data_IF_104402322501
#
_entry.id   IF_104402322501
#
_cell.length_a   1.000
_cell.length_b   1.000
_cell.length_c   1.000
_cell.angle_alpha   90.00
_cell.angle_beta   90.00
_cell.angle_gamma   90.00
#
_symmetry.space_group_name_H-M   'P 1'
#
loop_
_entity.id
_entity.type
_entity.pdbx_description
1 polymer ?
#
# COMPACT_ATOMS: atom_id res chain seq x y z
N UNK A 1 20.86 -3.73 6.33
CA UNK A 1 20.70 -3.30 7.72
C UNK A 1 18.97 -3.53 7.50
N UNK A 2 18.40 -4.15 8.40
CA UNK A 2 17.04 -4.92 8.95
C UNK A 2 16.54 -3.78 10.14
N UNK A 3 15.59 -3.11 9.72
CA UNK A 3 14.59 -2.26 10.76
C UNK A 3 13.09 -2.63 10.79
N UNK A 4 12.15 -3.89 11.88
CA UNK A 4 11.36 -3.63 11.90
C UNK A 4 10.73 -2.56 12.82
N UNK A 5 9.27 -2.20 11.74
CA UNK A 5 8.71 -1.82 12.53
C UNK A 5 7.05 -2.44 13.01
N UNK A 6 6.73 -2.93 14.50
CA UNK A 6 5.98 -3.19 14.95
C UNK A 6 4.52 -2.22 14.95
N UNK A 7 3.84 -3.72 14.78
CA UNK A 7 2.53 -2.57 14.69
C UNK A 7 1.81 -2.61 16.17
N UNK A 8 1.98 -2.40 16.52
CA UNK A 8 2.06 -1.95 17.81
C UNK A 8 2.50 -0.51 18.43
N UNK A 9 3.31 -0.27 17.69
CA UNK A 9 4.14 0.66 17.41
C UNK A 9 3.67 2.08 16.46
N UNK A 10 3.06 1.41 15.50
CA UNK A 10 2.38 2.58 14.23
C UNK A 10 1.40 3.48 14.84
N UNK A 11 1.62 4.57 14.52
CA UNK A 11 0.39 5.61 14.81
C UNK A 11 -0.85 5.27 14.79
N UNK A 12 -1.57 5.66 15.95
CA UNK A 12 -3.41 5.34 15.42
C UNK A 12 -4.33 6.14 15.57
N UNK A 13 -5.54 6.69 14.86
CA UNK A 13 -6.43 7.41 14.83
C UNK A 13 -7.67 6.63 15.18
N UNK A 14 -9.11 7.00 16.03
CA UNK A 14 -10.22 6.34 16.15
C UNK A 14 -11.19 7.82 16.13
N UNK A 15 -11.66 7.99 15.03
CA UNK A 15 -12.86 8.72 14.81
C UNK A 15 -14.07 8.45 15.17
N UNK A 16 -14.66 7.23 15.61
CA UNK A 16 -15.39 6.71 15.22
C UNK A 16 -16.02 5.64 14.36
N UNK A 17 -16.13 6.49 13.06
CA UNK A 17 -16.45 6.02 11.68
C UNK A 17 -14.94 5.21 11.06
N UNK A 18 -13.86 5.60 11.89
CA UNK A 18 -12.88 5.40 10.58
C UNK A 18 -11.42 5.22 12.05
N UNK A 19 -10.66 3.67 12.35
CA UNK A 19 -10.14 3.04 12.81
C UNK A 19 -8.65 3.16 11.72
N UNK A 20 -8.05 3.80 12.49
CA UNK A 20 -6.77 4.27 11.18
C UNK A 20 -5.50 3.83 12.02
N UNK A 21 -4.29 3.23 11.21
CA UNK A 21 -3.25 2.72 11.74
C UNK A 21 -2.12 3.45 10.80
N UNK A 22 -1.22 4.13 11.37
CA UNK A 22 -0.25 4.67 10.17
C UNK A 22 1.18 4.12 10.69
N UNK A 23 1.83 3.33 9.52
CA UNK A 23 2.85 3.23 9.89
C UNK A 23 4.40 4.67 9.36
N UNK A 24 4.03 5.74 9.16
CA UNK A 24 4.55 6.74 8.87
C UNK A 24 4.09 8.11 9.42
N UNK A 25 4.39 8.92 9.74
CA UNK A 25 3.95 10.21 10.21
C UNK A 25 3.03 11.06 9.65
N UNK A 26 1.75 11.01 9.79
CA UNK A 26 0.24 11.37 8.70
C UNK A 26 -0.62 11.76 9.71
N UNK A 27 -1.33 12.94 9.25
CA UNK A 27 -2.61 13.74 10.39
C UNK A 27 -1.61 14.68 11.59
N UNK A 28 -2.62 13.78 12.54
CA UNK A 28 -1.85 14.68 13.41
C UNK A 28 -0.82 13.66 14.22
N UNK A 29 -0.84 12.40 13.80
CA UNK A 29 0.45 11.58 14.18
C UNK A 29 1.87 12.26 13.81
N UNK A 30 2.58 12.42 14.62
CA UNK A 30 4.04 12.61 14.12
C UNK A 30 5.55 11.89 14.95
N UNK A 31 5.89 11.59 14.02
CA UNK A 31 7.30 10.66 15.19
C UNK A 31 8.80 10.94 13.82
N UNK A 32 9.49 11.50 14.44
CA UNK A 32 10.52 11.99 13.75
C UNK A 32 10.87 10.68 13.03
N UNK A 33 11.10 9.79 13.58
CA UNK A 33 12.11 8.39 13.14
C UNK A 33 11.15 7.64 12.00
N UNK A 34 9.76 8.11 11.87
CA UNK A 34 8.55 7.58 10.73
C UNK A 34 8.27 8.34 10.16
N UNK A 35 9.43 9.08 9.59
CA UNK A 35 8.24 10.35 8.64
C UNK A 35 8.62 9.70 6.90
N UNK A 36 9.19 8.28 6.67
CA UNK A 36 9.00 7.73 5.34
C UNK A 36 9.78 6.51 5.26
N UNK A 37 9.85 6.66 3.92
CA UNK A 37 10.84 5.10 3.73
C UNK A 37 11.38 5.66 2.19
N UNK A 38 12.41 6.10 1.79
CA UNK A 38 12.53 6.44 0.64
C UNK A 38 11.03 7.26 -0.08
N UNK A 39 10.89 7.07 -1.30
CA UNK A 39 9.95 7.82 -1.63
C UNK A 39 8.39 7.37 -0.90
N UNK A 40 8.43 6.06 -0.31
CA UNK A 40 7.24 5.64 0.68
C UNK A 40 6.85 6.42 1.46
N UNK A 41 6.20 7.49 1.84
CA UNK A 41 5.55 8.30 2.64
C UNK A 41 4.30 8.09 2.98
N UNK A 42 3.46 7.41 2.93
CA UNK A 42 2.04 6.92 3.63
C UNK A 42 1.84 5.34 3.71
N UNK A 43 1.57 4.73 4.40
CA UNK A 43 0.80 3.18 4.46
C UNK A 43 0.01 3.58 6.30
N UNK A 44 -1.31 3.95 5.24
CA UNK A 44 -2.17 3.95 6.46
C UNK A 44 -3.04 2.50 6.23
N UNK A 45 -3.20 1.70 7.30
CA UNK A 45 -4.29 1.03 7.51
C UNK A 45 -5.88 1.19 7.78
N UNK A 46 -6.60 1.56 6.89
CA UNK A 46 -8.04 1.82 7.42
C UNK A 46 -8.88 1.14 7.31
N UNK A 47 -10.20 0.96 8.31
CA UNK A 47 -11.61 0.34 8.60
C UNK A 47 -12.08 1.63 8.94
N UNK A 48 -13.15 1.51 8.37
CA UNK A 48 -14.17 2.51 7.45
C UNK A 48 -15.62 2.54 7.95
N UNK A 49 -16.62 2.39 8.94
CA UNK A 49 -17.92 2.45 8.95
C UNK A 49 -18.99 2.00 7.88
N UNK A 50 -19.90 1.45 7.93
CA UNK A 50 -21.07 1.23 6.29
C UNK A 50 -21.40 3.11 7.05
N UNK A 51 -21.67 3.46 4.91
CA UNK A 51 -22.05 4.89 4.44
C UNK A 51 -21.18 5.92 4.89
N UNK A 52 -19.78 5.76 5.49
CA UNK A 52 -18.87 6.64 6.19
C UNK A 52 -17.78 6.83 5.44
N UNK A 53 -16.93 7.61 5.83
CA UNK A 53 -15.64 8.13 4.66
C UNK A 53 -15.47 9.33 4.45
N UNK A 54 -13.69 9.48 3.36
CA UNK A 54 -13.09 10.97 3.45
C UNK A 54 -13.80 11.40 2.53
N UNK A 55 -14.51 12.85 2.79
CA UNK A 55 -15.06 14.29 1.95
C UNK A 55 -13.89 14.90 1.36
N UNK A 56 -14.80 15.29 0.54
CA UNK A 56 -13.95 15.71 -0.72
C UNK A 56 -12.81 16.64 -0.11
N UNK A 57 -11.81 16.67 -0.71
CA UNK A 57 -10.50 16.99 -0.19
C UNK A 57 -9.40 17.33 -1.50
N UNK A 58 -8.48 17.87 -1.12
CA UNK A 58 -7.68 17.55 -2.95
C UNK A 58 -5.69 17.47 -2.35
N UNK A 59 -5.21 17.01 -3.67
CA UNK A 59 -3.98 16.31 -3.15
C UNK A 59 -3.28 17.07 -4.64
N UNK A 60 -1.87 16.79 -4.64
CA UNK A 60 -1.18 18.00 -5.33
C UNK A 60 0.24 17.03 -5.48
N UNK A 61 1.35 16.37 -6.93
CA UNK A 61 2.29 16.01 -6.71
C UNK A 61 2.31 14.57 -5.62
N UNK A 62 1.31 13.73 -5.77
CA UNK A 62 1.44 12.49 -4.97
C UNK A 62 0.91 11.42 -5.66
N UNK A 63 1.26 10.32 -6.04
CA UNK A 63 0.93 8.82 -6.45
C UNK A 63 0.11 8.20 -4.94
N UNK A 64 -0.77 8.57 -5.52
CA UNK A 64 -2.11 7.65 -4.36
C UNK A 64 -2.54 6.21 -4.57
N UNK A 65 -2.07 5.12 -3.88
CA UNK A 65 -2.41 4.06 -4.24
C UNK A 65 -3.63 3.45 -3.27
N UNK A 66 -4.68 3.04 -3.40
CA UNK A 66 -5.37 2.16 -2.76
C UNK A 66 -5.57 0.44 -2.50
N UNK A 67 -5.25 -0.15 -2.22
CA UNK A 67 -5.60 -1.46 -2.54
C UNK A 67 -6.54 -1.94 -1.24
N UNK A 68 -6.94 -2.56 -1.69
CA UNK A 68 -8.99 -2.83 -1.21
C UNK A 68 -8.37 -4.45 -0.53
N UNK A 69 -8.63 -4.53 1.02
CA UNK A 69 -8.84 -5.85 1.75
C UNK A 69 -10.02 -6.34 2.17
N UNK A 70 -10.83 -5.89 2.22
CA UNK A 70 -12.10 -6.12 2.57
C UNK A 70 -13.19 -5.30 2.36
N UNK A 71 -14.54 -5.19 1.96
CA UNK A 71 -15.31 -4.48 1.38
C UNK A 71 -15.52 -3.66 0.01
N UNK A 72 -15.74 -2.55 0.14
CA UNK A 72 -16.16 -1.67 -1.20
C UNK A 72 -15.55 -0.40 -0.89
N UNK A 73 -14.81 -0.09 -1.25
CA UNK A 73 -14.25 1.35 -1.89
C UNK A 73 -15.09 2.15 -2.72
N UNK A 74 -15.95 3.55 -2.98
CA UNK A 74 -16.81 4.16 -3.65
C UNK A 74 -15.07 5.48 -3.76
N UNK A 75 -14.71 5.89 -5.08
CA UNK A 75 -14.24 6.86 -5.44
C UNK A 75 -14.73 8.07 -6.00
N UNK A 76 -14.58 9.03 -5.98
CA UNK A 76 -14.66 10.12 -7.24
C UNK A 76 -13.56 11.05 -6.91
N UNK A 77 -13.80 11.92 -8.11
CA UNK A 77 -12.58 12.86 -8.46
C UNK A 77 -13.47 13.83 -9.30
N UNK A 78 -12.57 14.85 -9.19
CA UNK A 78 -12.60 16.06 -10.02
C UNK A 78 -12.38 15.64 -11.37
N UNK A 79 -11.53 15.06 -12.19
CA UNK A 79 -11.41 14.52 -13.31
C UNK A 79 -13.23 13.56 -14.02
N UNK A 80 -14.28 13.33 -13.14
CA UNK A 80 -15.43 12.73 -13.49
C UNK A 80 -14.99 11.81 -13.46
N UNK A 81 -13.92 11.06 -12.49
CA UNK A 81 -14.13 9.35 -12.77
C UNK A 81 -14.59 9.19 -11.18
N UNK A 82 -15.39 8.05 -11.08
CA UNK A 82 -16.35 7.52 -10.22
C UNK A 82 -16.20 5.64 -10.57
N UNK A 83 -15.89 5.31 -9.54
CA UNK A 83 -15.81 3.50 -9.23
C UNK A 83 -15.78 3.35 -7.65
N UNK A 84 -16.38 2.04 -7.93
CA UNK A 84 -16.13 1.35 -7.13
C UNK A 84 -15.28 0.01 -7.15
N UNK A 85 -14.55 -0.08 -5.91
CA UNK A 85 -13.56 -0.85 -5.66
C UNK A 85 -13.08 -2.36 -4.75
N UNK A 86 -13.30 -3.17 -4.89
CA UNK A 86 -13.78 -4.46 -4.36
C UNK A 86 -12.07 -5.09 -3.92
N UNK A 87 -12.07 -6.08 -2.93
CA UNK A 87 -10.97 -6.81 -2.57
C UNK A 87 -10.25 -7.54 -3.77
N UNK A 88 -9.01 -7.12 -3.83
CA UNK A 88 -8.28 -7.26 -5.14
C UNK A 88 -8.13 -6.12 -5.83
N UNK A 89 -8.54 -5.55 -5.89
CA UNK A 89 -8.75 -3.66 -6.91
C UNK A 89 -7.52 -3.28 -6.44
N UNK A 90 -6.56 -2.52 -7.02
CA UNK A 90 -5.45 -1.46 -6.92
C UNK A 90 -6.30 -0.45 -7.52
N UNK A 91 -6.07 1.00 -7.13
CA UNK A 91 -6.27 1.73 -7.68
C UNK A 91 -5.47 2.84 -7.40
N UNK A 92 -4.77 3.48 -8.79
CA UNK A 92 -4.06 4.87 -8.71
C UNK A 92 -4.34 6.11 -8.88
N UNK A 93 -4.49 6.65 -8.59
CA UNK A 93 -4.48 8.08 -8.35
C UNK A 93 -3.32 9.01 -8.38
N UNK A 94 -2.76 9.25 -9.93
CA UNK A 94 -1.44 10.62 -9.86
C UNK A 94 -2.13 12.24 -9.95
N UNK A 95 -1.56 12.81 -8.76
CA UNK A 95 -2.13 13.88 -8.10
C UNK A 95 -1.86 15.15 -9.36
N UNK A 96 -0.57 14.82 -9.41
CA UNK A 96 0.02 15.80 -10.61
C UNK A 96 -0.25 17.39 -10.21
N UNK A 97 -0.72 18.62 -11.31
CA UNK A 97 -1.19 19.55 -10.74
C UNK A 97 -2.12 20.09 -10.06
N UNK A 98 -3.03 19.16 -9.37
CA UNK A 98 -4.13 18.96 -8.77
C UNK A 98 -5.19 18.04 -8.92
N UNK A 99 -5.64 17.55 -8.04
CA UNK A 99 -7.06 17.01 -7.88
C UNK A 99 -7.78 16.72 -6.48
N UNK A 100 -9.36 16.75 -6.84
CA UNK A 100 -9.59 16.34 -5.68
C UNK A 100 -10.40 15.08 -5.53
N UNK A 101 -11.01 14.51 -4.42
CA UNK A 101 -11.46 13.30 -4.69
C UNK A 101 -12.09 12.84 -3.54
N UNK A 102 -12.58 12.24 -3.21
CA UNK A 102 -13.56 11.40 -2.05
C UNK A 102 -13.40 10.52 -2.04
N UNK A 103 -13.82 9.50 -0.66
CA UNK A 103 -13.47 8.01 -0.59
C UNK A 103 -14.45 7.75 0.36
N UNK A 104 -15.42 6.89 0.22
CA UNK A 104 -16.47 6.34 0.68
C UNK A 104 -16.46 4.65 1.12
N UNK A 105 -17.05 4.10 2.19
CA UNK A 105 -17.28 2.75 2.11
C UNK A 105 -18.34 2.73 1.15
N UNK A 106 -18.52 1.92 0.46
CA UNK A 106 -20.24 2.14 -0.66
C UNK A 106 -20.69 0.97 0.04
N UNK A 107 -20.27 0.38 1.20
CA UNK A 107 -21.89 -0.19 1.65
C UNK A 107 -22.50 0.28 2.69
N UNK A 108 -23.82 0.01 2.95
CA UNK A 108 -24.38 0.47 3.64
C UNK A 108 -25.03 -0.38 5.26
N UNK A 109 -24.19 -1.30 4.88
CA UNK A 109 -24.44 -2.55 6.06
C UNK A 109 -22.52 -3.39 6.48
N UNK A 110 -22.04 -3.50 5.86
CA UNK A 110 -20.40 -4.22 5.68
C UNK A 110 -19.35 -2.97 6.13
N UNK A 111 -18.47 -3.38 6.78
CA UNK A 111 -17.32 -2.91 7.03
C UNK A 111 -16.28 -2.58 5.71
N UNK A 112 -15.38 -1.45 5.54
CA UNK A 112 -14.35 -1.43 4.32
C UNK A 112 -13.06 -0.98 5.19
N UNK A 113 -11.91 -2.35 5.06
CA UNK A 113 -10.54 -1.96 4.70
C UNK A 113 -10.30 -2.33 3.81
N UNK A 114 -8.95 -1.26 3.79
CA UNK A 114 -7.94 -1.22 2.68
C UNK A 114 -6.85 -0.53 3.14
N UNK A 115 -5.75 -0.06 2.59
CA UNK A 115 -4.69 0.45 2.38
C UNK A 115 -4.58 1.16 1.59
N UNK A 116 -4.10 2.59 2.41
CA UNK A 116 -4.31 3.83 1.94
C UNK A 116 -2.15 4.17 1.49
N UNK A 117 -1.95 3.94 0.27
CA UNK A 117 -0.08 4.02 -0.19
C UNK A 117 0.20 5.32 -0.57
N UNK A 118 1.04 6.57 0.07
CA UNK A 118 1.43 7.63 -0.88
C UNK A 118 2.80 7.13 -1.31
N UNK A 119 3.38 7.49 -2.27
CA UNK A 119 4.20 7.61 -2.83
C UNK A 119 4.75 8.92 -3.59
N UNK A 120 5.86 9.28 -3.36
CA UNK A 120 6.39 10.36 -3.62
C UNK A 120 6.30 10.54 -5.32
N UNK A 121 6.45 11.30 -6.32
CA UNK A 121 6.80 11.13 -7.70
C UNK A 121 8.30 11.52 -8.00
N UNK A 122 9.01 10.99 -9.22
CA UNK A 122 9.74 11.47 -9.79
C UNK A 122 9.89 12.90 -10.46
N UNK A 123 8.25 13.34 -10.63
CA UNK A 123 7.89 14.29 -11.81
C UNK A 123 6.26 14.63 -10.99
N UNK A 124 6.44 16.11 -11.26
CA UNK A 124 5.70 16.97 -10.59
C UNK A 124 4.92 17.77 -12.06
N UNK A 125 3.88 18.30 -11.47
CA UNK A 125 2.81 19.44 -12.00
C UNK A 125 2.02 18.78 -13.62
N UNK A 126 2.18 17.47 -13.78
CA UNK A 126 1.73 16.72 -14.70
C UNK A 126 0.55 16.78 -14.75
N UNK A 127 -0.08 16.27 -15.76
CA UNK A 127 -2.10 16.16 -15.67
C UNK A 127 -2.44 14.93 -14.65
N UNK A 128 -3.11 15.35 -13.83
CA UNK A 128 -3.76 14.07 -12.96
C UNK A 128 -4.43 13.10 -13.68
N UNK A 129 -4.51 12.00 -13.30
CA UNK A 129 -4.93 10.81 -13.69
C UNK A 129 -5.38 9.94 -12.93
N UNK A 130 -6.09 8.58 -13.49
CA UNK A 130 -7.09 7.73 -12.83
C UNK A 130 -6.65 6.58 -13.58
N UNK A 131 -5.99 5.03 -12.59
CA UNK A 131 -6.07 3.59 -13.53
C UNK A 131 -6.29 2.92 -12.26
N UNK A 132 -6.96 1.59 -12.97
CA UNK A 132 -7.32 1.06 -11.68
C UNK A 132 -7.47 -0.50 -12.31
N UNK A 133 -6.62 -1.45 -11.03
CA UNK A 133 -6.93 -3.00 -12.08
C UNK A 133 -6.93 -4.13 -11.34
N UNK A 134 -7.61 -4.93 -11.67
CA UNK A 134 -7.91 -6.58 -10.78
C UNK A 134 -6.84 -7.01 -10.49
N UNK A 135 -6.71 -7.82 -9.49
CA UNK A 135 -5.85 -9.09 -9.18
C UNK A 135 -5.85 -9.87 -8.10
N UNK A 136 -6.56 -10.70 -8.99
CA UNK A 136 -7.50 -12.05 -8.39
C UNK A 136 -6.55 -12.44 -7.20
N UNK A 137 -6.99 -12.94 -6.05
CA UNK A 137 -6.39 -14.44 -5.12
C UNK A 137 -5.03 -15.45 -5.40
N UNK A 138 -5.47 -15.37 -6.99
CA UNK A 138 -4.80 -16.57 -7.66
C UNK A 138 -3.82 -15.73 -7.96
N UNK A 139 -3.83 -15.06 -8.74
CA UNK A 139 -2.68 -13.96 -9.62
C UNK A 139 -1.40 -13.80 -8.44
N UNK A 140 -2.11 -13.41 -7.05
CA UNK A 140 -0.64 -13.57 -5.90
C UNK A 140 -0.40 -14.83 -5.50
N UNK A 141 -1.50 -15.70 -5.26
CA UNK A 141 -1.05 -17.35 -4.01
C UNK A 141 0.67 -17.66 -5.42
N UNK A 142 1.10 -18.14 -4.08
CA UNK A 142 2.60 -18.51 -4.37
C UNK A 142 3.42 -17.65 -4.86
N UNK A 143 3.21 -16.91 -5.40
CA UNK A 143 4.79 -15.79 -6.04
C UNK A 143 4.27 -14.37 -5.82
N UNK A 144 5.42 -13.39 -5.80
CA UNK A 144 4.97 -12.27 -5.74
C UNK A 144 4.66 -11.39 -7.15
N UNK A 145 3.24 -11.41 -7.04
CA UNK A 145 2.52 -10.04 -8.46
C UNK A 145 2.87 -8.76 -8.46
N UNK A 146 3.46 -8.24 -9.72
CA UNK A 146 3.82 -7.08 -9.65
C UNK A 146 2.24 -6.25 -9.77
N UNK A 147 2.06 -5.37 -8.80
CA UNK A 147 0.65 -4.43 -8.65
C UNK A 147 0.97 -3.32 -9.30
N UNK A 148 1.92 -2.56 -9.11
CA UNK A 148 1.81 -1.29 -9.35
C UNK A 148 3.76 -0.76 -9.85
N UNK A 149 4.00 -0.19 -11.36
CA UNK A 149 5.52 -0.01 -11.67
C UNK A 149 5.77 1.29 -12.54
N UNK A 150 6.80 1.73 -12.68
CA UNK A 150 7.13 2.93 -13.24
C UNK A 150 6.28 2.64 -15.07
N UNK A 151 6.52 1.64 -15.34
CA UNK A 151 6.14 1.52 -16.94
C UNK A 151 5.42 0.76 -16.97
N UNK A 152 4.49 -0.05 -15.86
CA UNK A 152 3.56 -0.83 -16.12
C UNK A 152 3.29 -2.15 -16.73
N UNK A 153 4.64 -2.51 -16.02
CA UNK A 153 4.51 -3.74 -16.95
C UNK A 153 3.75 -4.98 -16.34
N UNK A 154 3.77 -5.94 -16.98
CA UNK A 154 2.65 -7.10 -16.16
C UNK A 154 1.33 -7.12 -15.76
N UNK A 155 1.09 -5.70 -16.32
CA UNK A 155 -0.64 -5.75 -16.29
C UNK A 155 -0.21 -4.53 -14.99
N UNK A 156 0.79 -4.21 -14.44
CA UNK A 156 0.47 -3.18 -13.00
C UNK A 156 0.01 -1.99 -13.48
N UNK A 157 -0.50 -1.49 -12.48
CA UNK A 157 -0.89 -0.13 -12.72
C UNK A 157 0.48 0.85 -12.57
N UNK A 158 0.38 1.81 -13.26
CA UNK A 158 1.78 2.66 -13.98
C UNK A 158 1.60 3.96 -12.88
N UNK A 159 2.89 3.91 -12.36
CA UNK A 159 2.64 5.15 -11.14
C UNK A 159 4.38 5.77 -11.88
N UNK A 160 4.54 7.46 -11.18
CA UNK A 160 5.92 7.91 -11.96
C UNK A 160 6.56 8.38 -10.97
N UNK A 161 7.39 7.13 -10.00
CA UNK A 161 8.39 7.15 -9.67
C UNK A 161 9.19 5.67 -10.10
N UNK A 162 10.36 5.41 -9.87
CA UNK A 162 11.14 4.23 -10.27
C UNK A 162 10.83 3.24 -8.79
N UNK A 163 10.12 2.54 -8.77
CA UNK A 163 9.47 1.94 -7.55
C UNK A 163 8.61 0.52 -7.75
N UNK A 164 8.74 -0.75 -8.05
CA UNK A 164 7.72 -1.31 -7.94
C UNK A 164 6.89 -1.82 -6.90
N UNK A 165 6.01 -2.33 -6.71
CA UNK A 165 4.58 -2.69 -5.65
C UNK A 165 4.68 -4.01 -5.80
N UNK A 166 4.76 -4.97 -5.24
CA UNK A 166 4.22 -6.81 -5.36
C UNK A 166 3.45 -6.68 -4.17
N UNK A 167 2.62 -7.25 -4.85
CA UNK A 167 1.36 -8.00 -3.66
C UNK A 167 1.63 -10.09 -3.79
N UNK A 168 1.64 -10.17 -2.85
CA UNK A 168 1.72 -11.53 -1.94
C UNK A 168 0.84 -12.35 -1.58
N UNK A 169 0.12 -13.69 -1.45
CA UNK A 169 -0.31 -14.41 -0.65
C UNK A 169 0.54 -15.66 -1.03
N UNK A 170 0.84 -16.36 0.39
CA UNK A 170 1.53 -16.91 0.60
C UNK A 170 1.43 -18.27 1.69
N UNK A 171 1.10 -19.17 2.04
CA UNK A 171 0.80 -20.45 2.57
C UNK A 171 1.75 -21.44 3.47
N UNK A 172 1.28 -21.74 4.08
CA UNK A 172 2.29 -23.26 5.25
C UNK A 172 3.14 -23.86 4.03
N UNK A 173 4.73 -23.48 4.12
CA UNK A 173 5.60 -24.29 3.07
C UNK A 173 5.81 -23.41 1.95
N UNK A 174 5.00 -22.22 1.21
CA UNK A 174 5.42 -21.54 0.52
C UNK A 174 6.69 -20.54 0.74
N UNK A 175 7.48 -20.05 -0.19
CA UNK A 175 8.04 -19.09 -0.21
C UNK A 175 8.38 -18.19 -1.16
N UNK A 176 9.05 -16.90 -1.29
CA UNK A 176 9.05 -16.22 -2.14
C UNK A 176 10.48 -15.19 -2.28
N UNK A 177 11.20 -15.14 -3.30
CA UNK A 177 12.12 -14.03 -3.33
C UNK A 177 12.52 -12.97 -4.19
N UNK A 178 12.56 -12.27 -3.88
CA UNK A 178 13.10 -10.56 -4.71
C UNK A 178 14.50 -10.16 -4.97
N UNK A 179 15.20 -10.16 -5.92
CA UNK A 179 16.54 -9.59 -6.03
C UNK A 179 16.59 -7.83 -5.75
N UNK A 180 17.41 -7.28 -5.04
CA UNK A 180 17.36 -5.97 -5.32
C UNK A 180 18.75 -5.62 -6.03
N UNK A 181 18.36 -4.90 -6.78
CA UNK A 181 19.84 -4.21 -7.18
C UNK A 181 20.26 -2.97 -6.68
N UNK A 182 21.68 -2.88 -6.77
CA UNK A 182 22.28 -1.87 -6.23
C UNK A 182 21.65 -0.82 -6.06
N UNK A 183 21.95 0.10 -4.63
CA UNK A 183 21.58 0.98 -4.44
C UNK A 183 19.66 0.93 -4.50
N UNK A 184 19.15 -0.14 -4.14
CA UNK A 184 17.71 -0.30 -3.87
C UNK A 184 17.31 -0.64 -2.73
N UNK A 185 16.38 -0.37 -1.78
CA UNK A 185 15.51 -0.38 -0.32
C UNK A 185 14.68 -1.44 -0.55
N UNK A 186 14.02 -1.71 0.05
CA UNK A 186 12.99 -3.09 0.73
C UNK A 186 12.18 -2.20 1.63
N UNK A 187 10.72 -2.39 1.66
CA UNK A 187 9.62 -2.16 2.43
C UNK A 187 8.67 -3.47 2.38
N UNK A 188 8.45 -4.42 3.48
CA UNK A 188 7.90 -4.98 3.18
C UNK A 188 6.56 -5.42 4.36
N UNK A 189 5.47 -4.43 4.29
CA UNK A 189 4.34 -4.48 5.20
C UNK A 189 3.74 -5.73 5.19
N UNK A 190 3.06 -6.65 6.25
CA UNK A 190 2.41 -7.63 6.42
C UNK A 190 1.18 -7.51 7.52
N UNK A 191 0.38 -7.66 6.14
CA UNK A 191 -1.36 -7.34 6.18
C UNK A 191 -1.74 -8.29 7.23
N UNK A 192 -1.45 -9.69 6.94
CA UNK A 192 -2.19 -10.96 7.57
C UNK A 192 -1.48 -12.02 8.06
N UNK A 193 -1.72 -12.73 9.03
CA UNK A 193 -0.97 -13.88 8.67
C UNK A 193 0.41 -13.59 9.91
N UNK A 194 1.40 -14.31 9.49
CA UNK A 194 2.89 -14.61 9.87
C UNK A 194 3.48 -15.05 8.74
N UNK A 195 4.52 -14.55 8.67
CA UNK A 195 5.80 -14.52 8.11
C UNK A 195 7.22 -13.99 8.97
N UNK A 196 8.63 -15.21 8.27
CA UNK A 196 9.64 -14.54 8.10
C UNK A 196 10.39 -14.00 7.13
N UNK A 197 10.56 -12.21 6.86
CA UNK A 197 11.46 -11.97 5.86
C UNK A 197 12.96 -11.99 6.70
N UNK A 198 13.88 -11.95 5.70
CA UNK A 198 15.43 -12.29 6.01
C UNK A 198 15.82 -12.72 6.82
N UNK A 199 14.99 -13.78 7.76
CA UNK A 199 15.37 -14.18 9.07
C UNK A 199 14.85 -13.38 9.92
N UNK A 200 13.66 -12.26 9.74
CA UNK A 200 13.30 -11.48 10.93
C UNK A 200 11.53 -12.21 10.79
N UNK A 201 10.97 -12.78 12.10
CA UNK A 201 9.59 -12.92 12.29
C UNK A 201 8.54 -11.91 12.30
N UNK A 202 7.67 -11.59 11.62
CA UNK A 202 6.82 -11.03 11.42
C UNK A 202 5.41 -10.97 11.81
N UNK A 203 4.63 -10.68 12.15
CA UNK A 203 3.25 -10.92 12.78
C UNK A 203 2.35 -9.83 11.69
N UNK A 204 0.50 -10.16 11.44
CA UNK A 204 -0.01 -9.02 11.30
C UNK A 204 -0.06 -8.03 11.66
N UNK A 205 0.20 -6.78 10.48
CA UNK A 205 0.61 -5.21 11.14
C UNK A 205 1.94 -4.95 11.03
N UNK A 206 2.86 -5.64 11.34
CA UNK A 206 4.26 -5.28 11.12
C UNK A 206 5.10 -5.13 9.71
N UNK A 207 5.83 -4.07 10.03
CA UNK A 207 6.79 -4.04 8.77
C UNK A 207 8.19 -4.65 8.75
N UNK A 208 9.04 -4.21 7.78
CA UNK A 208 10.51 -4.46 7.85
C UNK A 208 11.17 -3.36 6.53
N UNK A 209 11.66 -2.95 7.23
CA UNK A 209 12.88 -2.28 6.14
C UNK A 209 13.84 -2.84 5.92
N UNK A 210 14.49 -2.81 4.53
CA UNK A 210 15.58 -3.12 4.04
C UNK A 210 16.44 -2.11 3.69
N UNK A 211 17.51 -2.40 3.82
CA UNK A 211 19.20 -1.86 3.60
C UNK A 211 20.27 -2.30 3.22
N UNK A 212 20.78 -1.87 1.98
CA UNK A 212 22.06 -2.51 1.86
C UNK A 212 21.76 -4.27 1.73
N UNK A 213 20.95 -4.62 1.80
CA UNK A 213 20.66 -5.86 1.05
C UNK A 213 20.48 -6.42 -0.38
N UNK A 214 21.08 -7.40 -0.74
CA UNK A 214 21.22 -7.89 -2.24
C UNK A 214 19.40 -8.19 -3.04
N UNK A 215 18.61 -8.99 -1.77
CA UNK A 215 17.91 -9.64 -1.63
C UNK A 215 16.80 -10.40 -0.39
N UNK A 216 15.34 -9.92 -0.81
CA UNK A 216 14.54 -9.97 -0.08
C UNK A 216 14.09 -11.62 0.08
N UNK A 217 14.19 -12.11 1.05
CA UNK A 217 13.29 -13.51 1.25
C UNK A 217 12.24 -13.59 2.60
N UNK A 218 11.16 -14.39 1.48
CA UNK A 218 10.23 -14.22 2.83
C UNK A 218 9.76 -16.10 2.81
N UNK A 219 9.89 -16.55 4.21
CA UNK A 219 9.44 -17.88 4.00
C UNK A 219 8.97 -18.06 5.53
N UNK A 220 8.66 -19.36 6.12
CA UNK A 220 7.70 -19.69 6.74
C UNK A 220 6.49 -18.91 6.93
N UNK A 221 6.00 -18.75 6.34
CA UNK A 221 4.36 -18.47 5.42
C UNK A 221 3.23 -19.25 6.30
N UNK A 222 2.92 -18.15 7.03
CA UNK A 222 1.27 -18.99 7.66
C UNK A 222 0.50 -18.19 7.15
N UNK A 223 -1.02 -18.36 6.03
CA UNK A 223 -1.60 -17.63 5.38
C UNK A 223 -1.34 -15.86 5.40
N UNK A 224 -0.29 -16.01 4.81
CA UNK A 224 0.38 -14.40 5.20
C UNK A 224 -0.02 -13.71 3.74
N UNK A 225 -0.93 -12.58 3.60
CA UNK A 225 -1.16 -11.54 2.77
C UNK A 225 0.11 -10.31 2.96
N UNK A 226 0.77 -9.88 1.94
CA UNK A 226 1.62 -8.80 1.81
C UNK A 226 1.89 -7.93 0.81
N UNK A 227 2.25 -6.59 0.96
CA UNK A 227 3.07 -6.40 0.23
C UNK A 227 4.23 -6.14 -0.07
N UNK A 228 5.18 -5.88 -0.85
CA UNK A 228 6.51 -5.81 -0.86
C UNK A 228 7.03 -4.51 -1.78
N UNK A 229 7.50 -3.31 -1.35
CA UNK A 229 7.74 -2.55 -2.03
C UNK A 229 9.51 -2.54 -2.22
N UNK A 230 9.80 -2.52 -3.61
CA UNK A 230 11.05 -2.34 -3.91
C UNK A 230 10.86 -0.57 -4.42
N UNK A 231 12.32 0.01 -3.96
CA UNK A 231 12.18 1.41 -4.10
C UNK A 231 13.46 1.67 -4.34
N UNK A 232 13.99 3.18 -5.05
CA UNK A 232 14.74 2.99 -5.04
C UNK A 232 15.05 4.14 -3.54
N UNK A 233 17.05 4.23 -3.17
CA UNK A 233 17.45 5.01 -1.88
C UNK A 233 17.57 6.08 -2.24
#
# INVERSE_FOLDING_TARGET
MLQIRHSEERGAANHGWLNSHHSFSFGSYHDPLHMGFGPLLVINEDRVTPGQGFGTHGHRDMEIISYVLDGALEHKDSMGTGSVLHYGDVQRMSAGSGVRHSEFNHSATDGLHFLQIWIQPNVTGIPPSYEEKHFTPESKRGKLRLIASSDGRQGSVLIHQDAAIYASILQEGEQAAHALDEGRIAYVHLIRGSLVVNGTPLKAGDALKLTQEAKVTLTQAEDAEFLLFDLPY
#
